data_IF_486271753679
#
_entry.id   IF_486271753679
#
_cell.length_a   1.000
_cell.length_b   1.000
_cell.length_c   1.000
_cell.angle_alpha   90.00
_cell.angle_beta   90.00
_cell.angle_gamma   90.00
#
_symmetry.space_group_name_H-M   'P 1'
#
loop_
_entity.id
_entity.type
_entity.pdbx_description
1 polymer ?
#
# COMPACT_ATOMS: atom_id res chain seq x y z
N UNK A 1 -75.71 -25.45 -12.75
CA UNK A 1 -74.37 -25.75 -12.78
C UNK A 1 -73.82 -23.92 -12.13
N UNK A 2 -73.65 -24.46 -10.49
CA UNK A 2 -72.79 -23.15 -9.98
C UNK A 2 -71.60 -24.17 -9.86
N UNK A 3 -70.48 -23.64 -10.44
CA UNK A 3 -68.99 -23.55 -9.89
C UNK A 3 -68.39 -23.71 -9.25
N UNK A 4 -68.36 -25.20 -8.40
CA UNK A 4 -67.59 -25.23 -7.31
C UNK A 4 -66.36 -24.05 -7.41
N UNK A 5 -66.46 -23.16 -5.83
CA UNK A 5 -65.14 -22.71 -5.10
C UNK A 5 -63.78 -23.06 -5.68
N UNK A 6 -63.32 -22.74 -6.22
CA UNK A 6 -61.66 -22.95 -6.66
C UNK A 6 -61.25 -22.76 -5.55
N UNK A 7 -60.42 -24.00 -5.01
CA UNK A 7 -59.35 -23.67 -3.61
C UNK A 7 -57.71 -23.06 -3.98
N UNK A 8 -58.34 -21.66 -3.88
CA UNK A 8 -57.31 -20.60 -4.18
C UNK A 8 -55.77 -21.83 -3.08
N UNK A 9 -55.11 -22.86 -3.71
CA UNK A 9 -53.70 -23.41 -2.65
C UNK A 9 -52.67 -21.73 -2.34
N UNK A 10 -52.70 -21.73 -1.13
CA UNK A 10 -51.74 -20.35 -0.50
C UNK A 10 -50.70 -20.49 -1.18
N UNK A 11 -50.33 -18.87 -1.59
CA UNK A 11 -49.29 -18.71 -2.72
C UNK A 11 -47.67 -18.57 -1.15
N UNK A 12 -47.41 -19.96 -1.30
CA UNK A 12 -45.73 -20.34 -0.42
C UNK A 12 -45.03 -18.91 -0.90
N UNK A 13 -44.60 -18.53 -0.13
CA UNK A 13 -43.73 -17.76 -0.08
C UNK A 13 -41.96 -17.83 0.13
N UNK A 14 -40.98 -16.90 -0.60
CA UNK A 14 -39.51 -17.98 -0.14
C UNK A 14 -39.11 -17.80 0.97
N UNK A 15 -39.63 -17.05 2.28
CA UNK A 15 -39.35 -16.82 3.46
C UNK A 15 -40.14 -17.95 4.44
N UNK A 16 -40.99 -18.91 3.67
CA UNK A 16 -41.56 -19.97 4.32
C UNK A 16 -40.26 -21.23 4.10
N UNK A 17 -40.32 -20.86 2.33
CA UNK A 17 -39.03 -22.26 2.51
C UNK A 17 -37.87 -22.16 2.65
N UNK A 18 -37.20 -21.30 2.79
CA UNK A 18 -36.02 -20.54 3.87
C UNK A 18 -36.34 -21.00 5.34
N UNK A 19 -37.54 -20.64 6.34
CA UNK A 19 -37.26 -21.44 7.56
C UNK A 19 -37.55 -22.56 7.54
N UNK A 20 -38.60 -23.25 6.37
CA UNK A 20 -38.33 -25.20 6.44
C UNK A 20 -37.28 -26.00 6.37
N UNK A 21 -36.49 -25.01 5.22
CA UNK A 21 -34.99 -25.54 4.64
C UNK A 21 -34.40 -25.72 6.01
N UNK A 22 -34.23 -24.53 6.98
CA UNK A 22 -33.92 -24.30 8.36
C UNK A 22 -33.81 -25.03 9.25
N UNK A 23 -35.47 -25.30 9.21
CA UNK A 23 -36.29 -26.77 10.24
C UNK A 23 -35.03 -27.87 9.72
N UNK A 24 -35.59 -28.13 8.64
CA UNK A 24 -35.15 -29.39 7.52
C UNK A 24 -33.47 -29.48 7.88
N UNK A 25 -33.13 -28.28 8.14
CA UNK A 25 -31.11 -28.57 8.33
C UNK A 25 -31.29 -29.95 9.09
N UNK A 26 -31.31 -31.26 9.39
CA UNK A 26 -30.60 -32.62 9.81
C UNK A 26 -29.66 -31.60 10.86
N UNK A 27 -29.70 -31.70 11.93
CA UNK A 27 -28.69 -31.03 13.17
C UNK A 27 -27.50 -32.10 12.60
N UNK A 28 -26.16 -31.47 12.25
CA UNK A 28 -25.52 -31.95 11.29
C UNK A 28 -24.84 -32.89 12.13
N UNK A 29 -25.17 -34.34 11.95
CA UNK A 29 -24.24 -35.11 12.76
C UNK A 29 -22.88 -35.18 13.35
N UNK A 30 -22.50 -34.78 14.46
CA UNK A 30 -21.54 -34.49 15.47
C UNK A 30 -21.27 -35.28 16.00
N UNK A 31 -19.83 -35.84 15.40
CA UNK A 31 -19.64 -37.06 16.41
C UNK A 31 -19.64 -37.08 17.97
N UNK A 32 -19.57 -38.72 18.48
CA UNK A 32 -20.06 -39.02 19.56
C UNK A 32 -18.72 -38.41 20.38
N UNK A 33 -19.12 -37.68 21.34
CA UNK A 33 -18.03 -36.69 22.19
C UNK A 33 -16.99 -37.94 23.21
N UNK A 34 -15.81 -38.47 22.63
CA UNK A 34 -14.88 -39.21 22.96
C UNK A 34 -14.49 -38.62 24.32
N UNK A 35 -14.87 -38.79 25.69
CA UNK A 35 -13.85 -38.71 26.89
C UNK A 35 -12.35 -39.51 27.04
N UNK A 36 -12.10 -38.66 26.70
CA UNK A 36 -10.31 -39.27 26.46
C UNK A 36 -10.11 -38.97 27.97
N UNK A 37 -9.95 -40.20 29.01
CA UNK A 37 -9.14 -40.50 30.37
C UNK A 37 -7.82 -40.24 30.74
N UNK A 38 -7.06 -40.80 29.28
CA UNK A 38 -5.31 -40.39 29.44
C UNK A 38 -4.87 -39.66 28.55
N UNK A 39 -3.74 -38.75 29.65
CA UNK A 39 -3.36 -37.51 28.62
C UNK A 39 -2.45 -37.85 28.08
N UNK A 40 -2.41 -38.47 27.74
CA UNK A 40 -1.43 -39.32 26.27
C UNK A 40 -2.54 -39.71 25.11
N UNK A 41 -3.42 -40.55 25.39
CA UNK A 41 -4.27 -40.73 24.35
C UNK A 41 -4.86 -39.32 24.09
N UNK A 42 -4.87 -38.83 24.39
CA UNK A 42 -5.44 -37.18 24.09
C UNK A 42 -4.08 -36.64 23.26
N UNK A 43 -3.32 -36.46 23.88
CA UNK A 43 -1.53 -36.18 22.39
C UNK A 43 -1.65 -36.95 21.30
N UNK A 44 -2.08 -38.25 21.47
CA UNK A 44 -2.04 -39.21 20.61
C UNK A 44 -3.25 -38.55 19.41
N UNK A 45 -4.36 -38.58 19.56
CA UNK A 45 -5.81 -38.32 19.10
C UNK A 45 -5.46 -36.45 18.22
N UNK A 46 -5.08 -35.52 19.14
CA UNK A 46 -4.41 -34.25 18.38
C UNK A 46 -3.22 -34.48 17.38
N UNK A 47 -2.44 -35.60 17.77
CA UNK A 47 -1.28 -35.49 16.60
C UNK A 47 -1.56 -36.45 15.37
N UNK A 48 -2.69 -37.32 15.55
CA UNK A 48 -2.95 -37.87 14.33
C UNK A 48 -4.18 -37.13 13.56
N UNK A 49 -4.84 -36.27 14.40
CA UNK A 49 -5.75 -35.45 13.57
C UNK A 49 -5.28 -34.41 12.70
N UNK A 50 -3.63 -33.77 13.25
CA UNK A 50 -3.14 -32.79 12.88
C UNK A 50 -2.59 -32.98 11.74
N UNK A 51 -1.73 -34.49 11.59
CA UNK A 51 -1.14 -35.38 10.84
C UNK A 51 -2.24 -35.58 9.59
N UNK A 52 -3.24 -35.92 9.92
CA UNK A 52 -4.45 -36.06 9.34
C UNK A 52 -5.09 -34.98 7.88
N UNK A 53 -5.00 -33.76 8.96
CA UNK A 53 -5.55 -32.58 8.11
C UNK A 53 -4.36 -31.96 7.55
N UNK A 54 -2.70 -32.22 7.73
CA UNK A 54 -1.97 -32.06 6.83
C UNK A 54 -1.80 -32.54 5.60
N UNK A 55 -2.25 -33.90 5.74
CA UNK A 55 -2.56 -34.78 4.65
C UNK A 55 -3.16 -34.93 3.83
N UNK A 56 -4.31 -34.07 4.04
CA UNK A 56 -5.49 -33.88 3.71
C UNK A 56 -5.22 -32.40 2.62
N UNK A 57 -4.72 -31.66 3.55
CA UNK A 57 -4.84 -30.02 3.20
C UNK A 57 -2.93 -29.29 3.27
N UNK A 58 -2.04 -30.30 2.38
CA UNK A 58 -0.95 -30.05 2.28
C UNK A 58 -0.03 -28.22 2.32
N UNK A 59 -1.23 -27.66 1.53
CA UNK A 59 -1.01 -26.18 1.41
C UNK A 59 -1.51 -25.30 2.04
N UNK A 60 -2.39 -25.80 2.60
CA UNK A 60 -3.20 -25.04 4.11
C UNK A 60 -2.25 -24.50 5.15
N UNK A 61 -1.47 -23.19 5.26
CA UNK A 61 -0.14 -22.55 5.78
C UNK A 61 -1.20 -22.82 7.29
N UNK A 62 -2.06 -22.25 7.30
CA UNK A 62 -2.77 -21.98 8.57
C UNK A 62 -3.12 -23.11 9.52
N UNK A 63 -3.08 -24.28 8.83
CA UNK A 63 -3.07 -25.86 9.66
C UNK A 63 -1.87 -26.22 9.95
N UNK A 64 -0.37 -25.72 9.19
CA UNK A 64 0.97 -26.41 9.57
C UNK A 64 0.89 -25.15 10.60
N UNK A 65 0.62 -24.10 10.57
CA UNK A 65 0.59 -22.93 11.95
C UNK A 65 0.24 -23.36 12.99
N UNK A 66 -1.01 -23.51 12.92
CA UNK A 66 -1.38 -24.49 13.99
C UNK A 66 -1.41 -25.44 14.85
N UNK A 67 -0.66 -26.72 13.96
CA UNK A 67 -0.59 -27.66 14.29
C UNK A 67 1.35 -27.24 15.25
N UNK A 68 2.15 -26.45 14.58
CA UNK A 68 3.41 -25.67 15.46
C UNK A 68 2.87 -25.11 16.71
N UNK A 69 2.02 -24.34 16.55
CA UNK A 69 1.61 -23.61 18.11
C UNK A 69 0.78 -24.47 19.08
N UNK A 70 0.15 -25.62 18.42
CA UNK A 70 -0.09 -26.67 19.42
C UNK A 70 1.13 -27.45 20.19
N UNK A 71 2.16 -27.77 19.52
CA UNK A 71 3.57 -28.52 19.88
C UNK A 71 3.79 -27.55 21.10
N UNK A 72 3.83 -26.24 20.78
CA UNK A 72 4.44 -24.69 21.43
C UNK A 72 4.14 -24.96 22.98
N UNK A 73 2.25 -25.28 22.73
CA UNK A 73 1.66 -24.77 23.98
C UNK A 73 2.00 -26.01 25.27
N UNK A 74 2.49 -27.50 24.03
CA UNK A 74 2.89 -28.68 24.76
C UNK A 74 4.64 -28.61 25.62
N UNK A 75 5.11 -27.57 25.35
CA UNK A 75 6.64 -27.24 25.25
C UNK A 75 7.62 -28.30 24.89
N UNK A 76 6.45 -28.96 23.23
CA UNK A 76 7.84 -29.91 22.75
C UNK A 76 8.43 -28.95 21.74
N UNK A 77 9.71 -28.13 21.91
CA UNK A 77 10.40 -27.67 20.97
C UNK A 77 10.57 -28.09 20.08
N UNK A 78 11.14 -29.44 19.66
CA UNK A 78 12.11 -29.71 18.75
C UNK A 78 10.92 -30.96 17.86
N UNK A 79 9.99 -31.02 18.64
CA UNK A 79 8.29 -31.67 17.66
C UNK A 79 8.30 -30.40 16.85
N UNK A 80 7.93 -29.17 17.55
CA UNK A 80 7.28 -28.28 16.78
C UNK A 80 8.19 -27.33 15.87
N UNK A 81 9.58 -27.77 15.79
CA UNK A 81 11.02 -27.70 14.80
C UNK A 81 10.69 -28.29 13.37
N UNK A 82 10.45 -29.50 13.88
CA UNK A 82 10.29 -30.76 12.90
C UNK A 82 9.09 -30.18 11.83
N UNK A 83 8.19 -30.14 12.62
CA UNK A 83 6.73 -29.09 12.04
C UNK A 83 7.56 -28.48 11.38
N UNK A 84 7.86 -27.51 11.56
CA UNK A 84 8.14 -25.73 10.72
C UNK A 84 9.03 -26.67 9.41
N UNK A 85 10.07 -27.11 10.10
CA UNK A 85 10.84 -27.31 8.69
C UNK A 85 10.19 -28.12 7.83
N UNK A 86 9.31 -28.93 8.26
CA UNK A 86 8.41 -29.61 7.14
C UNK A 86 7.23 -28.64 6.03
N UNK A 87 6.79 -27.67 7.05
CA UNK A 87 6.19 -26.70 6.53
C UNK A 87 6.94 -25.90 5.48
N UNK A 88 8.25 -25.21 5.92
CA UNK A 88 8.93 -24.70 4.90
C UNK A 88 9.53 -25.13 3.71
N UNK A 89 9.42 -27.00 3.71
CA UNK A 89 9.99 -27.72 2.81
C UNK A 89 8.81 -27.80 1.28
N UNK A 90 7.48 -27.74 2.07
CA UNK A 90 6.63 -27.51 1.01
C UNK A 90 6.22 -26.16 0.59
N UNK A 91 6.07 -25.41 1.57
CA UNK A 91 6.06 -23.99 1.11
C UNK A 91 7.01 -23.02 1.49
N UNK A 92 8.38 -22.98 0.96
CA UNK A 92 9.31 -21.75 1.26
C UNK A 92 9.27 -20.60 0.81
N UNK A 93 8.18 -20.25 -0.68
CA UNK A 93 8.21 -19.19 -1.14
C UNK A 93 7.59 -18.35 -0.30
N UNK A 94 6.57 -18.71 0.52
CA UNK A 94 5.19 -18.22 1.83
C UNK A 94 6.69 -17.01 2.84
N UNK A 95 6.50 -16.01 2.82
CA UNK A 95 6.78 -15.05 4.04
C UNK A 95 6.24 -15.10 5.31
N UNK A 96 4.89 -15.58 5.16
CA UNK A 96 4.44 -15.43 6.63
C UNK A 96 4.70 -16.92 7.68
N UNK A 97 5.24 -18.18 6.92
CA UNK A 97 5.45 -18.86 7.18
C UNK A 97 6.90 -18.61 7.97
N UNK A 98 7.65 -17.98 7.30
CA UNK A 98 9.10 -17.73 7.77
C UNK A 98 9.23 -16.87 9.20
N UNK A 99 8.07 -15.57 9.16
CA UNK A 99 8.07 -14.81 10.18
C UNK A 99 7.18 -16.00 11.26
N UNK A 100 5.97 -16.22 10.87
CA UNK A 100 6.18 -17.20 11.99
C UNK A 100 6.93 -18.29 12.84
N UNK A 101 8.07 -18.84 12.22
CA UNK A 101 8.92 -19.86 12.71
C UNK A 101 10.01 -18.81 13.21
N UNK A 102 10.48 -17.94 13.01
CA UNK A 102 11.60 -17.16 13.65
C UNK A 102 10.70 -16.32 14.76
N UNK A 103 9.17 -16.07 14.76
CA UNK A 103 8.46 -15.59 15.77
C UNK A 103 8.93 -16.76 17.05
N UNK A 104 8.75 -17.93 16.54
CA UNK A 104 8.18 -18.76 17.58
C UNK A 104 9.67 -19.22 18.00
N UNK A 105 11.10 -19.35 17.56
CA UNK A 105 12.53 -19.20 18.14
C UNK A 105 12.17 -18.19 18.77
N UNK A 106 11.96 -17.11 18.65
CA UNK A 106 12.25 -15.52 19.64
C UNK A 106 11.18 -15.65 20.73
N UNK A 107 10.37 -15.98 20.70
CA UNK A 107 9.13 -16.34 21.89
C UNK A 107 9.85 -17.40 23.06
N UNK A 108 10.75 -18.12 22.59
CA UNK A 108 11.21 -19.30 23.18
C UNK A 108 12.71 -18.75 23.76
N UNK A 109 13.22 -17.71 23.44
CA UNK A 109 14.65 -17.10 23.49
C UNK A 109 15.69 -18.06 22.90
N UNK A 110 15.32 -18.78 21.97
CA UNK A 110 16.75 -19.67 20.91
C UNK A 110 17.12 -18.58 19.81
N UNK A 111 17.96 -17.88 20.23
CA UNK A 111 18.42 -16.52 19.52
C UNK A 111 19.34 -17.38 18.55
N UNK A 112 19.82 -18.31 19.04
CA UNK A 112 21.02 -18.91 17.57
C UNK A 112 20.11 -19.56 16.65
N UNK A 113 18.67 -20.23 17.15
CA UNK A 113 18.11 -21.18 16.27
C UNK A 113 17.34 -20.14 14.95
N UNK A 114 17.12 -18.78 15.97
CA UNK A 114 15.99 -17.99 15.28
C UNK A 114 16.94 -17.08 14.32
N UNK A 115 18.53 -16.78 14.11
CA UNK A 115 19.49 -16.61 13.39
C UNK A 115 19.56 -17.59 12.19
N UNK A 116 19.65 -18.87 12.79
CA UNK A 116 19.36 -19.59 11.20
C UNK A 116 18.24 -19.72 10.54
N UNK A 117 16.93 -19.56 10.98
CA UNK A 117 16.12 -19.22 10.38
C UNK A 117 15.88 -18.06 9.60
N UNK A 118 16.56 -16.79 10.19
CA UNK A 118 16.46 -15.74 9.04
C UNK A 118 17.67 -15.90 8.21
N UNK A 119 18.56 -16.56 8.49
CA UNK A 119 19.67 -16.31 7.77
C UNK A 119 19.27 -17.32 5.95
N UNK A 120 18.43 -18.54 6.64
CA UNK A 120 17.91 -19.27 5.24
C UNK A 120 17.03 -18.68 4.84
N UNK A 121 15.89 -17.75 5.63
CA UNK A 121 14.76 -17.43 5.24
C UNK A 121 15.14 -15.70 3.99
N UNK A 122 16.12 -15.24 4.59
CA UNK A 122 16.66 -13.98 3.27
C UNK A 122 17.21 -14.71 2.26
N UNK A 123 17.87 -15.78 2.80
CA UNK A 123 18.94 -16.25 1.12
C UNK A 123 17.84 -16.94 0.39
N UNK A 124 16.80 -17.97 0.68
CA UNK A 124 15.34 -17.82 -0.62
C UNK A 124 14.89 -17.18 -0.92
N UNK A 125 14.42 -15.91 -0.01
CA UNK A 125 13.42 -14.64 -0.42
C UNK A 125 14.03 -13.59 -0.29
N UNK A 126 15.52 -13.25 -1.03
CA UNK A 126 16.15 -12.10 -0.91
C UNK A 126 15.32 -10.51 -1.20
N UNK A 127 14.14 -10.99 -1.62
CA UNK A 127 13.68 -9.57 -2.89
C UNK A 127 12.41 -9.17 -1.29
N UNK A 128 12.27 -10.29 -0.72
CA UNK A 128 11.20 -9.76 0.66
C UNK A 128 11.44 -8.98 1.84
N UNK A 129 11.43 -7.65 1.64
CA UNK A 129 12.42 -6.54 2.30
C UNK A 129 11.67 -6.90 4.08
N UNK A 130 10.68 -7.45 4.16
CA UNK A 130 9.87 -7.44 5.52
C UNK A 130 10.53 -8.59 6.19
N UNK A 131 11.81 -9.60 5.38
CA UNK A 131 12.57 -10.56 5.92
C UNK A 131 13.71 -9.43 6.70
N UNK A 132 14.19 -8.84 5.89
CA UNK A 132 15.72 -8.39 6.27
C UNK A 132 14.90 -7.12 7.47
N UNK A 133 14.31 -6.56 7.45
CA UNK A 133 13.89 -5.66 8.55
C UNK A 133 13.20 -5.96 9.79
N UNK A 134 12.64 -6.97 10.10
CA UNK A 134 12.41 -8.23 11.00
C UNK A 134 13.78 -8.94 11.65
N UNK A 135 14.57 -9.47 10.72
CA UNK A 135 16.26 -9.91 10.86
C UNK A 135 16.78 -8.63 11.86
N UNK A 136 16.81 -7.58 10.95
CA UNK A 136 18.10 -6.17 11.53
C UNK A 136 17.21 -6.19 12.89
N UNK A 137 16.03 -6.06 13.02
CA UNK A 137 15.39 -5.41 14.03
C UNK A 137 15.99 -6.31 15.55
N UNK A 138 15.76 -7.71 15.16
CA UNK A 138 16.02 -8.31 15.86
C UNK A 138 17.48 -8.89 16.37
N UNK A 139 18.63 -8.30 15.71
CA UNK A 139 20.01 -8.17 16.24
C UNK A 139 20.02 -6.92 16.74
N UNK A 140 19.21 -5.68 16.15
CA UNK A 140 19.07 -4.77 17.29
C UNK A 140 18.97 -4.60 18.58
N UNK A 141 17.44 -5.20 18.53
CA UNK A 141 17.60 -5.91 20.01
C UNK A 141 18.15 -6.25 21.19
N UNK A 142 19.01 -7.25 20.55
CA UNK A 142 19.99 -7.74 21.06
C UNK A 142 21.37 -7.26 21.15
N UNK A 143 21.25 -6.21 20.96
CA UNK A 143 22.92 -5.27 20.80
C UNK A 143 23.46 -5.53 19.86
N UNK A 144 23.53 -6.24 19.23
CA UNK A 144 24.75 -6.53 18.05
C UNK A 144 24.84 -5.61 16.78
N UNK A 145 25.63 -4.51 17.08
CA UNK A 145 25.66 -3.78 15.95
C UNK A 145 26.24 -3.95 14.72
N UNK A 146 27.66 -4.71 15.12
CA UNK A 146 28.70 -5.23 14.17
C UNK A 146 27.64 -6.38 13.31
N UNK A 147 26.89 -7.11 14.04
CA UNK A 147 25.80 -8.01 13.09
C UNK A 147 24.70 -7.38 12.20
N UNK A 148 24.17 -6.35 12.41
CA UNK A 148 22.95 -5.48 12.18
C UNK A 148 24.00 -5.16 10.54
N UNK A 149 24.99 -4.96 10.74
CA UNK A 149 25.60 -3.67 9.96
C UNK A 149 26.17 -5.02 8.78
N UNK A 150 26.76 -6.25 9.27
CA UNK A 150 26.85 -7.31 8.30
C UNK A 150 25.72 -7.78 7.49
N UNK A 151 24.58 -7.43 8.04
CA UNK A 151 23.26 -7.88 6.98
C UNK A 151 22.69 -6.69 6.38
N UNK A 152 22.64 -5.44 6.43
CA UNK A 152 22.88 -4.30 5.77
C UNK A 152 23.41 -4.68 4.67
N UNK A 153 24.74 -4.81 4.59
CA UNK A 153 26.02 -5.20 3.73
C UNK A 153 25.07 -5.96 2.53
N UNK A 154 24.58 -6.99 3.37
CA UNK A 154 24.51 -8.33 2.41
C UNK A 154 23.54 -8.00 1.84
N UNK A 155 22.43 -7.21 2.66
CA UNK A 155 21.42 -6.74 1.52
C UNK A 155 21.71 -5.54 0.65
N UNK A 156 22.37 -4.71 0.88
CA UNK A 156 23.06 -3.96 -0.75
C UNK A 156 23.31 -4.15 -1.63
N UNK A 157 23.83 -5.82 -1.87
CA UNK A 157 24.40 -6.49 -2.58
C UNK A 157 23.37 -6.90 -3.62
N UNK A 158 22.03 -7.16 -3.12
CA UNK A 158 21.53 -7.18 -3.37
C UNK A 158 20.23 -5.37 -4.48
N UNK A 159 21.43 -4.46 -4.65
CA UNK A 159 20.85 -3.41 -4.54
C UNK A 159 19.07 -3.15 -4.93
N UNK A 160 18.95 -2.80 -3.20
CA UNK A 160 17.51 -2.63 -2.91
C UNK A 160 17.06 -1.25 -3.15
N UNK A 161 15.43 -1.00 -3.01
CA UNK A 161 14.75 0.12 -3.11
C UNK A 161 15.62 1.70 -2.35
N UNK A 162 15.02 2.57 -3.19
CA UNK A 162 15.64 3.53 -2.01
C UNK A 162 15.13 3.73 -0.22
N UNK A 163 13.89 3.16 -0.05
CA UNK A 163 13.70 3.34 1.26
C UNK A 163 14.22 2.09 2.12
N UNK A 164 15.49 1.38 1.32
CA UNK A 164 15.95 0.46 2.37
C UNK A 164 17.40 0.98 2.68
N UNK A 165 17.61 1.89 1.83
CA UNK A 165 19.33 2.80 1.99
C UNK A 165 19.01 4.00 2.83
N UNK A 166 17.85 4.24 2.96
CA UNK A 166 17.14 5.42 3.92
C UNK A 166 17.44 4.79 5.32
N UNK A 167 17.02 3.25 5.25
CA UNK A 167 16.52 2.57 6.54
C UNK A 167 18.01 2.34 7.30
N UNK A 168 19.36 2.03 6.45
CA UNK A 168 20.05 2.12 6.77
C UNK A 168 20.81 3.08 7.38
N UNK A 169 21.08 4.47 6.54
CA UNK A 169 21.21 5.64 7.08
C UNK A 169 20.89 5.70 8.05
N UNK A 170 20.05 5.86 8.49
CA UNK A 170 19.01 6.10 10.00
C UNK A 170 19.22 4.98 10.86
N UNK A 171 19.73 3.89 10.46
CA UNK A 171 20.55 3.10 11.62
C UNK A 171 22.03 3.65 12.14
N UNK A 172 22.93 3.89 11.04
CA UNK A 172 24.19 4.74 11.56
C UNK A 172 23.82 5.59 12.32
N UNK A 173 22.51 6.39 11.87
CA UNK A 173 22.83 7.96 12.79
C UNK A 173 22.00 7.48 14.18
N UNK A 174 21.21 6.29 13.98
CA UNK A 174 20.87 5.59 15.75
C UNK A 174 22.12 5.55 16.68
N UNK A 175 23.33 4.58 15.90
CA UNK A 175 24.51 4.41 16.36
C UNK A 175 25.57 5.89 16.50
N UNK A 176 25.10 6.67 15.93
CA UNK A 176 25.99 8.11 15.93
C UNK A 176 27.23 7.87 15.53
N UNK A 177 27.10 7.13 14.11
CA UNK A 177 28.57 6.91 13.14
C UNK A 177 28.24 8.07 12.38
N UNK A 178 28.15 8.93 11.67
CA UNK A 178 28.23 10.53 10.67
C UNK A 178 29.05 9.64 9.75
N UNK A 179 30.00 9.34 9.97
CA UNK A 179 30.92 9.15 8.84
C UNK A 179 30.99 7.72 8.02
N UNK A 180 30.23 6.78 8.48
CA UNK A 180 29.63 5.70 7.67
C UNK A 180 28.32 5.71 6.93
N UNK A 181 27.75 7.06 7.88
CA UNK A 181 26.02 7.62 6.94
C UNK A 181 26.61 8.04 5.92
N UNK A 182 28.01 9.03 5.88
CA UNK A 182 28.53 9.63 4.75
C UNK A 182 28.85 8.62 3.50
N UNK A 183 29.58 7.97 4.14
CA UNK A 183 29.90 6.55 2.45
C UNK A 183 28.41 5.72 2.55
N UNK A 184 27.47 5.81 3.17
CA UNK A 184 26.57 5.02 2.77
C UNK A 184 25.55 6.32 1.56
N UNK A 185 25.58 7.32 2.08
CA UNK A 185 24.78 8.54 0.93
C UNK A 185 25.95 8.37 -0.13
N UNK A 186 26.94 8.22 -0.47
CA UNK A 186 27.86 8.25 -1.15
C UNK A 186 27.52 7.05 -2.35
N UNK A 187 27.71 5.65 -1.88
CA UNK A 187 26.93 4.57 -2.62
C UNK A 187 26.03 4.71 -2.83
N UNK A 188 24.61 5.38 -1.99
CA UNK A 188 23.18 5.13 -2.42
C UNK A 188 23.02 6.00 -3.80
N UNK A 189 23.92 7.09 -3.48
CA UNK A 189 23.47 7.80 -4.95
C UNK A 189 24.16 7.45 -6.23
N UNK A 190 25.60 6.76 -6.28
CA UNK A 190 25.52 5.85 -7.01
C UNK A 190 24.94 5.21 -7.37
N UNK A 191 24.38 3.89 -6.64
CA UNK A 191 23.29 3.13 -6.86
C UNK A 191 22.17 3.79 -7.74
N UNK A 192 21.40 5.00 -7.10
CA UNK A 192 20.62 5.32 -7.33
C UNK A 192 20.76 6.85 -7.69
N UNK A 193 20.69 7.51 -9.25
CA UNK A 193 21.50 8.26 -9.22
C UNK A 193 19.52 9.88 -9.80
N UNK A 194 18.73 9.36 -8.52
CA UNK A 194 17.73 10.33 -8.66
C UNK A 194 17.95 11.65 -8.04
N UNK A 195 16.87 12.49 -8.14
CA UNK A 195 17.27 13.96 -7.83
C UNK A 195 16.38 13.81 -6.48
N UNK A 196 15.64 12.86 -6.43
CA UNK A 196 15.45 12.80 -4.21
C UNK A 196 16.71 12.22 -3.38
N UNK A 197 17.38 11.40 -4.00
CA UNK A 197 18.75 10.72 -3.64
C UNK A 197 19.57 12.32 -3.17
N UNK A 198 19.84 12.71 -4.06
CA UNK A 198 20.51 14.02 -3.84
C UNK A 198 20.20 14.86 -2.89
N UNK A 199 18.80 15.19 -2.43
CA UNK A 199 18.36 16.02 -2.22
C UNK A 199 17.92 15.86 -0.65
N UNK A 200 17.87 14.51 -0.79
CA UNK A 200 17.71 13.95 1.11
C UNK A 200 19.54 13.53 1.58
N UNK A 201 20.65 13.81 0.26
CA UNK A 201 22.07 13.28 0.82
C UNK A 201 22.46 15.18 1.54
N UNK A 202 21.86 16.17 0.69
CA UNK A 202 21.81 17.62 1.06
C UNK A 202 21.46 18.18 2.54
N UNK A 203 20.14 17.64 2.64
CA UNK A 203 19.10 17.66 3.81
C UNK A 203 20.08 17.17 5.16
N UNK A 204 21.40 16.07 4.54
CA UNK A 204 21.54 15.23 6.23
C UNK A 204 23.16 16.03 5.79
N UNK A 205 23.94 16.65 5.21
CA UNK A 205 25.17 17.12 5.29
C UNK A 205 24.50 18.51 6.20
N UNK A 206 23.32 19.21 5.58
CA UNK A 206 23.30 20.67 6.26
C UNK A 206 22.31 20.13 8.03
N UNK A 207 21.94 19.01 8.41
CA UNK A 207 21.94 19.07 9.37
C UNK A 207 23.01 18.93 10.72
N UNK A 208 24.35 18.29 9.82
CA UNK A 208 25.27 18.04 10.13
C UNK A 208 26.27 19.52 10.48
N UNK A 209 25.81 20.19 9.96
CA UNK A 209 26.74 21.61 9.77
C UNK A 209 27.63 22.10 8.69
N UNK A 210 27.88 20.81 7.83
CA UNK A 210 29.44 20.82 6.98
C UNK A 210 29.21 21.55 5.44
N UNK A 211 28.80 22.94 5.31
CA UNK A 211 28.62 23.93 4.29
C UNK A 211 29.15 23.57 3.07
N UNK A 212 30.82 23.64 3.52
CA UNK A 212 31.37 22.91 2.26
C UNK A 212 30.80 21.84 1.61
N UNK A 213 30.95 20.66 2.22
CA UNK A 213 30.34 19.20 1.72
C UNK A 213 28.87 19.48 1.07
N UNK A 214 28.17 20.01 1.73
CA UNK A 214 26.95 19.93 1.33
C UNK A 214 26.60 20.58 -0.14
N UNK A 215 27.37 21.93 -0.35
CA UNK A 215 28.19 22.29 -1.65
C UNK A 215 28.57 21.64 -2.62
N UNK A 216 29.58 20.94 -2.31
CA UNK A 216 30.45 19.55 -3.22
C UNK A 216 29.26 18.79 -3.23
N UNK A 217 28.53 18.41 -2.98
CA UNK A 217 27.20 17.51 -3.45
C UNK A 217 25.93 17.53 -3.89
N UNK A 218 25.87 19.28 -3.77
CA UNK A 218 25.06 19.89 -4.78
C UNK A 218 25.42 20.31 -6.33
N UNK A 219 26.92 20.71 -6.27
CA UNK A 219 27.44 20.52 -7.79
C UNK A 219 27.62 19.24 -8.04
N UNK A 220 27.94 18.23 -7.62
CA UNK A 220 28.38 16.96 -7.99
C UNK A 220 26.71 16.60 -8.73
N UNK A 221 25.08 16.55 -8.14
CA UNK A 221 24.52 16.63 -8.20
C UNK A 221 23.86 17.19 -9.73
N UNK A 222 24.21 18.55 -9.77
CA UNK A 222 23.98 19.38 -10.98
C UNK A 222 24.39 18.70 -12.30
N UNK A 223 26.27 18.32 -12.28
CA UNK A 223 26.71 17.76 -12.99
C UNK A 223 26.25 16.06 -13.49
N UNK A 224 26.13 15.52 -12.57
CA UNK A 224 25.36 14.38 -12.90
C UNK A 224 23.88 14.04 -13.77
N UNK A 225 23.08 15.08 -13.08
CA UNK A 225 21.67 15.36 -13.32
C UNK A 225 21.50 16.40 -14.56
N UNK A 226 22.37 17.26 -14.75
CA UNK A 226 22.06 18.16 -16.01
C UNK A 226 20.84 17.26 -17.06
N UNK A 227 20.76 16.12 -17.69
CA UNK A 227 19.89 15.30 -18.52
C UNK A 227 18.89 15.31 -17.85
N UNK A 228 18.67 15.20 -16.79
CA UNK A 228 17.08 14.52 -16.05
C UNK A 228 16.68 16.01 -16.22
N UNK A 229 15.16 15.49 -16.35
CA UNK A 229 13.72 16.41 -17.09
C UNK A 229 13.39 16.80 -15.54
N UNK A 230 13.38 15.99 -14.12
CA UNK A 230 12.98 16.58 -13.05
C UNK A 230 13.38 17.28 -12.08
N UNK A 231 14.71 17.95 -12.78
CA UNK A 231 15.91 18.64 -11.79
C UNK A 231 15.31 19.74 -10.97
N UNK A 232 13.92 20.40 -11.01
CA UNK A 232 13.25 21.54 -10.48
C UNK A 232 13.72 21.71 -8.97
N UNK A 233 13.15 20.28 -7.95
CA UNK A 233 13.17 20.42 -7.18
C UNK A 233 14.66 20.29 -6.61
N UNK A 234 16.08 19.70 -6.93
CA UNK A 234 17.06 20.03 -6.87
C UNK A 234 17.47 21.36 -6.76
N UNK A 235 17.39 22.46 -7.74
CA UNK A 235 17.36 23.77 -8.27
C UNK A 235 17.40 24.71 -7.19
N UNK A 236 16.02 24.39 -6.41
CA UNK A 236 15.01 25.39 -5.47
C UNK A 236 15.70 24.99 -4.39
N UNK A 237 16.04 23.67 -4.10
CA UNK A 237 16.94 23.01 -2.50
C UNK A 237 18.67 23.65 -2.48
N UNK A 238 18.87 23.47 -3.86
CA UNK A 238 20.23 24.31 -4.16
C UNK A 238 20.54 25.54 -3.72
N UNK A 239 19.38 26.59 -4.03
CA UNK A 239 19.18 28.11 -4.24
C UNK A 239 18.63 28.45 -2.84
N UNK A 240 17.87 27.50 -1.69
CA UNK A 240 17.56 27.96 -0.73
C UNK A 240 18.77 27.49 0.05
N UNK A 241 19.53 26.58 0.06
CA UNK A 241 20.77 26.42 0.84
C UNK A 241 22.04 27.61 0.52
N UNK A 242 22.23 28.40 -0.47
CA UNK A 242 23.19 29.33 -1.05
C UNK A 242 22.23 30.75 -0.19
N UNK A 243 21.22 30.34 -0.13
CA UNK A 243 20.33 31.95 0.68
C UNK A 243 21.23 32.25 1.86
N UNK A 244 20.97 30.66 2.65
CA UNK A 244 21.25 30.48 3.83
C UNK A 244 22.99 30.47 4.05
N UNK A 245 23.57 30.66 3.57
CA UNK A 245 25.19 30.77 3.06
C UNK A 245 25.05 31.97 2.96
N UNK A 246 24.13 33.05 2.64
CA UNK A 246 24.30 34.97 2.51
C UNK A 246 25.19 34.44 1.22
N UNK A 247 25.14 33.49 0.68
CA UNK A 247 26.10 34.10 -0.89
C UNK A 247 24.59 34.61 -2.28
N UNK A 248 24.42 35.50 -2.17
CA UNK A 248 22.73 36.01 -2.91
C UNK A 248 23.05 35.96 -4.17
N UNK A 249 24.22 36.84 -4.89
CA UNK A 249 24.71 36.59 -6.37
C UNK A 249 25.22 35.55 -6.78
N UNK A 250 25.31 34.18 -5.81
CA UNK A 250 25.76 32.82 -6.33
C UNK A 250 24.24 31.81 -6.80
N UNK A 251 22.88 32.32 -5.31
CA UNK A 251 21.75 31.76 -5.55
C UNK A 251 21.13 32.52 -6.94
N UNK A 252 21.35 33.58 -7.06
CA UNK A 252 20.74 33.92 -8.70
C UNK A 252 21.29 33.37 -9.54
N UNK A 253 22.79 33.12 -10.15
CA UNK A 253 23.23 32.42 -11.04
C UNK A 253 22.47 31.07 -10.91
N UNK A 254 22.51 30.33 -10.04
CA UNK A 254 21.55 29.39 -9.84
C UNK A 254 20.65 29.36 -10.61
N UNK A 255 19.60 30.35 -10.10
CA UNK A 255 18.25 30.13 -10.24
C UNK A 255 18.30 30.57 -12.17
N UNK A 256 18.83 31.62 -12.83
CA UNK A 256 18.76 31.41 -13.93
C UNK A 256 19.57 30.77 -14.64
N UNK A 257 20.59 29.52 -14.15
CA UNK A 257 20.54 28.59 -14.48
C UNK A 257 19.68 27.52 -15.06
N UNK A 258 18.53 27.20 -13.74
CA UNK A 258 17.84 26.44 -14.22
C UNK A 258 16.72 26.63 -14.66
N UNK A 259 16.13 28.18 -15.16
CA UNK A 259 15.49 28.66 -15.83
C UNK A 259 15.65 28.50 -17.64
N UNK A 260 17.34 28.37 -17.79
CA UNK A 260 17.65 28.19 -18.75
C UNK A 260 17.81 26.32 -19.36
N UNK A 261 17.68 25.34 -18.23
CA UNK A 261 17.31 24.10 -18.84
C UNK A 261 16.46 23.85 -18.33
N UNK A 262 15.18 24.36 -17.83
CA UNK A 262 14.21 24.05 -17.69
C UNK A 262 12.77 24.78 -19.00
N UNK A 263 12.24 24.01 -19.51
CA UNK A 263 10.93 24.33 -20.72
C UNK A 263 10.21 25.28 -19.93
N UNK A 264 9.95 26.63 -20.19
CA UNK A 264 9.14 27.36 -19.60
C UNK A 264 7.70 27.15 -19.36
N UNK A 265 7.41 25.95 -19.90
CA UNK A 265 5.59 26.08 -19.37
C UNK A 265 5.51 24.82 -18.15
N UNK A 266 6.79 23.91 -17.95
CA UNK A 266 6.81 23.78 -16.52
C UNK A 266 7.06 24.49 -15.25
N UNK A 267 8.14 25.17 -15.78
CA UNK A 267 9.24 26.38 -14.73
C UNK A 267 7.92 27.15 -13.83
N UNK A 268 6.97 26.96 -13.73
CA UNK A 268 5.98 28.09 -12.90
C UNK A 268 6.05 28.09 -11.31
N UNK A 269 6.96 26.80 -10.68
CA UNK A 269 6.76 26.99 -9.42
C UNK A 269 8.30 27.58 -9.12
N UNK A 270 9.21 27.00 -9.98
CA UNK A 270 10.85 27.64 -10.42
C UNK A 270 10.58 28.87 -9.97
N UNK A 271 10.04 29.54 -11.16
CA UNK A 271 9.88 31.12 -11.57
C UNK A 271 9.37 32.06 -10.56
N UNK A 272 8.03 31.10 -9.72
CA UNK A 272 7.40 31.83 -8.64
C UNK A 272 8.42 31.78 -7.18
N UNK A 273 9.63 30.80 -7.52
CA UNK A 273 10.24 31.03 -6.11
C UNK A 273 11.66 32.28 -6.72
N UNK A 274 11.88 31.90 -7.70
CA UNK A 274 12.92 33.60 -8.12
C UNK A 274 11.94 34.57 -7.67
N UNK A 275 11.16 35.38 -8.55
CA UNK A 275 10.74 35.69 -8.25
C UNK A 275 10.90 36.88 -6.23
N UNK A 276 10.50 35.39 -5.55
CA UNK A 276 10.22 35.34 -4.22
C UNK A 276 11.90 35.97 -3.60
N UNK A 277 12.37 34.84 -4.34
CA UNK A 277 14.10 35.60 -4.24
C UNK A 277 14.39 36.88 -4.21
N UNK A 278 14.43 37.41 -5.74
CA UNK A 278 14.67 38.93 -5.92
C UNK A 278 14.13 39.98 -5.35
N UNK A 279 13.01 39.57 -4.97
CA UNK A 279 11.86 40.55 -3.87
C UNK A 279 12.31 40.79 -2.47
N UNK A 280 13.21 39.30 -1.91
CA UNK A 280 13.79 39.63 -1.09
C UNK A 280 14.85 40.54 -0.71
N UNK A 281 16.12 40.20 -1.90
CA UNK A 281 17.04 40.32 -2.01
C UNK A 281 18.05 40.63 -3.34
N UNK A 282 16.75 41.62 -4.10
CA UNK A 282 16.88 42.25 -5.15
C UNK A 282 17.16 43.58 -5.55
N UNK A 283 17.58 44.01 -6.41
CA UNK A 283 17.43 45.17 -6.36
C UNK A 283 16.09 45.77 -6.96
N UNK A 284 15.92 47.26 -7.30
CA UNK A 284 14.51 47.40 -8.05
C UNK A 284 14.67 47.20 -9.46
N UNK A 285 15.56 47.13 -10.20
CA UNK A 285 15.96 46.70 -11.49
C UNK A 285 15.71 45.06 -12.23
N UNK A 286 16.54 44.45 -11.27
CA UNK A 286 16.59 43.03 -10.74
C UNK A 286 15.15 42.33 -10.68
N UNK A 287 14.31 43.17 -9.66
CA UNK A 287 13.12 42.58 -9.59
C UNK A 287 12.07 42.84 -10.94
N UNK A 288 11.87 44.27 -11.60
CA UNK A 288 11.50 44.35 -12.44
C UNK A 288 11.43 43.44 -13.75
N UNK A 289 12.68 43.51 -13.97
CA UNK A 289 12.99 42.09 -14.78
C UNK A 289 12.61 40.42 -14.61
N UNK A 290 12.72 40.51 -13.54
CA UNK A 290 11.95 39.25 -12.84
C UNK A 290 10.57 39.60 -12.62
N UNK A 291 9.83 40.14 -13.12
CA UNK A 291 8.69 40.36 -13.27
C UNK A 291 7.88 40.37 -14.45
N UNK A 292 8.76 41.21 -15.35
CA UNK A 292 8.80 41.58 -16.58
C UNK A 292 8.90 40.23 -17.83
N UNK A 293 9.35 39.27 -17.55
CA UNK A 293 9.95 37.48 -17.49
C UNK A 293 8.44 36.83 -17.78
N UNK A 294 7.33 37.35 -16.60
CA UNK A 294 6.07 36.82 -16.80
C UNK A 294 5.20 37.17 -17.62
N UNK A 295 5.31 38.44 -18.52
CA UNK A 295 4.31 39.20 -19.20
C UNK A 295 4.50 38.53 -20.60
N UNK A 296 5.94 37.83 -21.27
CA UNK A 296 5.83 37.45 -22.98
C UNK A 296 4.70 36.51 -22.99
N UNK A 297 4.22 35.45 -22.23
CA UNK A 297 3.40 34.54 -22.16
C UNK A 297 1.93 34.98 -22.73
N UNK A 298 1.39 36.63 -22.03
CA UNK A 298 0.66 37.00 -22.58
C UNK A 298 0.27 37.99 -23.82
N UNK A 299 1.49 37.88 -24.42
CA UNK A 299 1.38 38.94 -26.05
C UNK A 299 1.84 38.15 -27.02
N UNK A 300 1.47 36.74 -27.45
CA UNK A 300 1.69 36.26 -28.38
C UNK A 300 0.91 35.54 -28.73
N UNK A 301 -0.55 35.26 -27.98
CA UNK A 301 -1.72 34.26 -27.99
C UNK A 301 -2.67 35.37 -29.11
N UNK A 302 -2.49 36.76 -29.50
CA UNK A 302 -3.38 38.07 -29.97
C UNK A 302 -3.61 37.68 -31.32
N UNK A 303 -3.46 36.89 -32.07
CA UNK A 303 -3.57 36.57 -33.55
C UNK A 303 -4.21 35.58 -34.62
N UNK A 304 -4.98 35.44 -34.25
CA UNK A 304 -6.04 34.26 -34.64
C UNK A 304 -7.55 35.25 -35.43
N UNK A 305 -7.31 35.91 -36.39
CA UNK A 305 -8.81 36.33 -37.05
C UNK A 305 -9.27 35.00 -37.76
N UNK A 306 -10.15 34.59 -37.55
CA UNK A 306 -10.92 33.73 -38.50
C UNK A 306 -11.98 34.70 -39.13
N UNK A 307 -12.06 34.62 -40.46
CA UNK A 307 -12.45 35.10 -41.46
C UNK A 307 -14.36 35.12 -40.65
N UNK A 308 -15.35 35.81 -40.58
CA UNK A 308 -16.74 36.10 -40.31
C UNK A 308 -17.28 35.37 -41.62
N UNK A 309 -17.21 34.37 -42.40
CA UNK A 309 -18.29 34.08 -43.26
C UNK A 309 -19.74 33.96 -42.49
N UNK A 310 -20.68 35.55 -43.11
CA UNK A 310 -22.35 35.69 -42.97
C UNK A 310 -23.25 34.25 -43.12
N UNK A 311 -23.48 34.34 -42.00
CA UNK A 311 -25.22 33.04 -41.97
C UNK A 311 -25.37 33.82 -41.00
N UNK A 312 -26.80 34.48 -41.29
CA UNK A 312 -27.70 35.30 -39.84
C UNK A 312 -28.62 34.25 -39.19
N UNK A 313 -28.22 33.43 -38.01
CA UNK A 313 -29.65 33.26 -37.73
C UNK A 313 -30.55 33.79 -36.15
N UNK A 314 -31.49 33.71 -36.43
CA UNK A 314 -31.86 34.85 -35.03
C UNK A 314 -31.39 34.41 -33.71
N UNK A 315 -30.98 35.36 -32.79
CA UNK A 315 -30.78 35.13 -31.22
C UNK A 315 -31.77 34.70 -30.38
N UNK A 316 -33.56 34.87 -30.94
CA UNK A 316 -34.37 34.80 -30.25
C UNK A 316 -34.66 33.43 -29.99
N UNK A 317 -34.12 32.16 -30.96
CA UNK A 317 -34.15 30.76 -30.53
C UNK A 317 -33.45 30.41 -29.83
N UNK A 318 -31.92 30.34 -29.80
CA UNK A 318 -31.06 29.67 -28.32
C UNK A 318 -31.27 30.37 -26.68
N UNK A 319 -32.60 31.40 -26.68
CA UNK A 319 -32.55 31.78 -24.94
C UNK A 319 -33.94 30.73 -25.16
N UNK A 320 -34.64 30.60 -25.76
CA UNK A 320 -35.98 29.56 -25.28
C UNK A 320 -35.47 27.99 -25.24
N UNK A 321 -34.86 27.46 -25.75
CA UNK A 321 -33.73 25.88 -25.64
C UNK A 321 -33.16 26.21 -24.24
N UNK A 322 -32.48 27.20 -24.47
CA UNK A 322 -31.41 27.20 -22.52
C UNK A 322 -32.56 27.39 -21.27
N UNK A 323 -33.71 28.43 -21.83
CA UNK A 323 -34.26 28.38 -20.21
C UNK A 323 -35.04 27.31 -20.16
N UNK A 324 -35.38 25.97 -20.88
CA UNK A 324 -36.17 25.22 -21.11
C UNK A 324 -35.34 23.93 -20.48
N UNK A 325 -34.03 23.68 -20.75
CA UNK A 325 -33.13 22.94 -19.74
C UNK A 325 -32.89 23.28 -19.08
N UNK A 326 -32.31 24.41 -18.42
CA UNK A 326 -32.87 24.93 -16.75
C UNK A 326 -33.66 24.73 -16.15
N UNK A 327 -34.97 24.57 -16.42
CA UNK A 327 -35.85 24.16 -15.60
C UNK A 327 -36.42 22.70 -15.65
N UNK A 328 -35.78 21.58 -16.32
CA UNK A 328 -35.20 20.28 -16.58
C UNK A 328 -34.34 19.76 -14.77
N UNK A 329 -32.73 20.75 -14.90
CA UNK A 329 -31.83 20.31 -14.47
C UNK A 329 -32.36 20.93 -12.87
N UNK A 330 -32.84 21.40 -12.49
CA UNK A 330 -33.35 22.28 -10.90
C UNK A 330 -34.12 20.69 -10.58
N UNK A 331 -35.24 20.26 -11.22
CA UNK A 331 -36.15 19.15 -10.87
C UNK A 331 -35.38 17.46 -10.58
N UNK A 332 -34.11 17.31 -10.87
CA UNK A 332 -33.04 16.34 -10.18
C UNK A 332 -32.77 16.74 -9.44
N UNK A 333 -31.87 17.98 -9.69
CA UNK A 333 -31.06 18.30 -8.60
C UNK A 333 -31.92 17.98 -7.07
N UNK A 334 -33.06 18.68 -6.87
CA UNK A 334 -33.87 18.04 -5.55
C UNK A 334 -34.46 16.84 -5.03
N UNK A 335 -34.46 15.63 -6.46
CA UNK A 335 -34.57 14.49 -6.24
C UNK A 335 -33.19 13.86 -5.06
N UNK A 336 -32.23 14.56 -5.28
CA UNK A 336 -30.53 14.07 -4.64
C UNK A 336 -30.81 14.60 -3.07
N UNK A 337 -31.05 16.03 -3.43
CA UNK A 337 -31.01 16.46 -2.03
C UNK A 337 -31.98 15.72 -0.85
N UNK A 338 -32.89 15.00 -1.38
CA UNK A 338 -33.81 14.46 -0.07
C UNK A 338 -33.27 12.90 0.23
N UNK A 339 -32.32 12.31 -0.75
CA UNK A 339 -31.57 10.99 -0.23
C UNK A 339 -30.24 11.40 0.64
N UNK A 340 -29.24 12.39 0.64
CA UNK A 340 -28.08 12.69 1.11
C UNK A 340 -28.72 13.23 2.50
N UNK A 341 -29.76 13.08 3.13
CA UNK A 341 -29.78 13.04 4.83
C UNK A 341 -29.68 12.15 5.57
N UNK A 342 -28.53 11.83 5.65
CA UNK A 342 -27.98 11.56 7.05
C UNK A 342 -26.58 11.33 7.57
N UNK A 343 -25.77 11.61 8.42
CA UNK A 343 -24.62 11.51 8.70
C UNK A 343 -23.53 12.81 8.47
N UNK A 344 -23.41 13.80 9.45
CA UNK A 344 -22.31 14.07 10.13
C UNK A 344 -22.30 13.84 11.61
N UNK A 345 -21.08 13.56 12.38
CA UNK A 345 -19.77 14.23 11.77
C UNK A 345 -18.68 12.77 12.23
N UNK A 346 -17.39 12.73 12.19
CA UNK A 346 -16.26 11.88 12.30
C UNK A 346 -14.95 12.47 12.43
N UNK A 347 -14.20 12.65 12.95
CA UNK A 347 -12.69 13.14 13.04
C UNK A 347 -11.87 12.03 12.47
N UNK A 348 -11.23 11.91 11.91
CA UNK A 348 -10.21 11.28 11.04
C UNK A 348 -8.71 11.13 11.40
N UNK A 349 -8.88 10.12 12.12
CA UNK A 349 -7.66 9.07 12.66
C UNK A 349 -7.40 8.04 11.75
N UNK A 350 -6.34 8.06 10.98
CA UNK A 350 -5.90 7.42 10.28
C UNK A 350 -5.94 5.88 10.76
N UNK A 351 -6.42 4.84 10.32
CA UNK A 351 -6.11 3.72 10.10
C UNK A 351 -6.54 3.20 9.28
N UNK A 352 -5.69 2.10 8.60
CA UNK A 352 -5.56 1.14 7.09
C UNK A 352 -6.39 0.20 7.73
N UNK A 353 -7.92 0.19 7.17
CA UNK A 353 -8.22 -1.18 6.91
C UNK A 353 -8.31 -1.99 5.39
N UNK A 354 -8.17 -3.34 5.76
CA UNK A 354 -7.80 -4.34 4.69
C UNK A 354 -8.87 -5.19 4.63
N UNK A 355 -9.16 -4.39 3.38
CA UNK A 355 -9.96 -5.03 2.32
C UNK A 355 -9.81 -6.12 2.44
N UNK A 356 -10.73 -7.40 3.05
CA UNK A 356 -10.46 -8.40 2.69
C UNK A 356 -11.54 -8.97 1.53
N UNK A 357 -11.15 -9.00 0.09
CA UNK A 357 -11.49 -9.90 -0.83
C UNK A 357 -12.11 -11.12 -0.55
N UNK A 358 -13.43 -11.34 -0.14
CA UNK A 358 -13.86 -12.54 -0.39
C UNK A 358 -14.60 -12.45 -1.78
N UNK A 359 -14.02 -13.45 -2.34
CA UNK A 359 -14.62 -14.49 -3.84
C UNK A 359 -15.84 -14.49 -3.84
N UNK A 360 -16.85 -13.96 -5.09
CA UNK A 360 -17.76 -14.16 -5.15
C UNK A 360 -17.97 -15.40 -5.61
N UNK A 361 -17.99 -17.21 -5.49
CA UNK A 361 -18.25 -18.22 -5.27
C UNK A 361 -19.22 -18.49 -4.37
N UNK A 362 -19.78 -18.11 -3.34
CA UNK A 362 -20.58 -19.10 -2.31
C UNK A 362 -22.13 -18.84 -2.75
N UNK A 363 -22.54 -17.24 -3.46
CA UNK A 363 -23.78 -17.03 -4.06
C UNK A 363 -24.62 -18.40 -4.82
N UNK A 364 -24.11 -18.39 -5.53
CA UNK A 364 -24.34 -19.65 -6.50
C UNK A 364 -25.10 -21.17 -6.00
N UNK A 365 -24.37 -21.59 -5.28
CA UNK A 365 -24.71 -22.87 -4.70
C UNK A 365 -25.77 -22.87 -3.29
N UNK A 366 -26.30 -21.78 -3.27
CA UNK A 366 -27.49 -21.63 -2.15
C UNK A 366 -28.94 -21.44 -3.10
N UNK A 367 -28.58 -20.56 -4.82
CA UNK A 367 -29.77 -20.78 -5.41
C UNK A 367 -30.07 -22.40 -5.98
N UNK A 368 -28.84 -23.44 -6.36
CA UNK A 368 -28.92 -24.69 -6.83
C UNK A 368 -29.81 -25.12 -5.24
N UNK A 369 -29.69 -25.09 -4.32
CA UNK A 369 -29.88 -25.81 -3.35
C UNK A 369 -31.62 -25.32 -2.69
N UNK A 370 -31.74 -24.21 -2.94
CA UNK A 370 -33.17 -23.98 -2.80
C UNK A 370 -33.86 -24.18 -3.77
N UNK A 371 -33.11 -24.03 -5.24
CA UNK A 371 -34.35 -24.88 -6.50
C UNK A 371 -34.83 -26.37 -6.73
N UNK A 372 -33.66 -27.06 -5.75
CA UNK A 372 -33.57 -28.31 -5.34
C UNK A 372 -34.78 -28.91 -4.52
N UNK A 373 -34.46 -28.21 -3.52
CA UNK A 373 -35.57 -28.27 -2.17
C UNK A 373 -37.01 -27.74 -2.81
N UNK A 374 -37.45 -26.77 -3.63
CA UNK A 374 -38.55 -26.46 -4.19
C UNK A 374 -39.00 -27.39 -5.27
N UNK A 375 -38.09 -28.25 -5.99
CA UNK A 375 -38.45 -29.12 -6.88
C UNK A 375 -38.76 -30.71 -5.92
N UNK A 376 -38.24 -31.05 -5.34
CA UNK A 376 -38.62 -31.81 -4.19
C UNK A 376 -40.11 -31.85 -3.91
N UNK A 377 -40.40 -30.47 -3.15
CA UNK A 377 -41.33 -30.49 -2.43
C UNK A 377 -42.32 -30.22 -3.26
N UNK A 378 -42.22 -29.78 -4.63
CA UNK A 378 -43.61 -29.93 -5.82
C UNK A 378 -43.96 -31.38 -6.06
N UNK A 379 -42.72 -32.09 -6.10
CA UNK A 379 -43.19 -33.41 -6.64
C UNK A 379 -44.11 -34.49 -5.14
N UNK A 380 -43.38 -34.05 -3.77
CA UNK A 380 -44.09 -34.60 -3.19
C UNK A 380 -45.64 -34.64 -2.72
N UNK A 381 -45.80 -33.23 -3.19
CA UNK A 381 -47.77 -32.48 -2.97
C UNK A 381 -48.36 -33.63 -4.53
N UNK A 382 -47.29 -33.37 -5.67
CA UNK A 382 -48.03 -33.92 -6.74
C UNK A 382 -48.34 -35.50 -6.53
N UNK A 383 -47.42 -35.86 -6.07
CA UNK A 383 -47.88 -37.86 -5.59
C UNK A 383 -48.79 -37.99 -4.53
N UNK A 384 -49.46 -36.72 -3.66
CA UNK A 384 -50.55 -36.62 -2.45
C UNK A 384 -51.58 -36.29 -3.39
N UNK A 385 -51.82 -35.89 -3.93
CA UNK A 385 -52.80 -35.39 -5.13
C UNK A 385 -53.54 -36.40 -6.01
N UNK A 386 -52.74 -37.46 -6.17
CA UNK A 386 -52.86 -39.20 -7.01
C UNK A 386 -53.62 -39.96 -6.09
N UNK A 387 -53.71 -40.21 -4.97
CA UNK A 387 -54.33 -40.92 -4.20
C UNK A 387 -55.43 -40.66 -3.28
#
# INVERSE_FOLDING_TARGET
MDPSPEVKLPQVTAEQILLESREQQEAEIRAPKQKLTNSIELLEYHLLKFEDEISRESWNIDAWINYAKWRESLKDFMGARIVWHRAVKVNDQNCSLWLNYAKFEMKNKFFNHARDVWDRAVTVLPHVDVLWYKYIHMEEMLGNIGRARQIFERWMSWMPDQRVWLSYIDFELRCNEVVYARLIYERFVECHPKVGAWITYGKFEMRNGEIVREMNVYEQATEKLADEEDVEPLFIVFAEFEEQCKETERGRRIYKSALDHIPKGRAENLYGKFVAFEKQYGDKEGIEDAIGGKNPLNYDGGAVRYVTHHLLVPVAWIHHVTVLLQLQLFGFLNQAIRDCGSKTTGHATHYEEYIDYVFPEEKQSMNLKILEAAFKWKKHRISSDED
#
